data_IF_117081716647
#
_entry.id   IF_117081716647
#
_cell.length_a   1.000
_cell.length_b   1.000
_cell.length_c   1.000
_cell.angle_alpha   90.00
_cell.angle_beta   90.00
_cell.angle_gamma   90.00
#
_symmetry.space_group_name_H-M   'P 1'
#
loop_
_entity.id
_entity.type
_entity.pdbx_description
1 polymer ?
#
# COMPACT_ATOMS: atom_id res chain seq x y z
N UNK A 1 21.86 -2.54 20.16
CA UNK A 1 20.26 -2.18 20.22
C UNK A 1 19.53 -3.69 19.25
N UNK A 2 18.07 -3.03 19.65
CA UNK A 2 17.10 -4.11 19.01
C UNK A 2 16.79 -4.22 17.55
N UNK A 3 16.60 -5.00 16.93
CA UNK A 3 16.56 -5.28 15.30
C UNK A 3 14.96 -5.16 15.33
N UNK A 4 14.93 -4.88 13.72
CA UNK A 4 13.73 -4.32 12.81
C UNK A 4 14.13 -4.79 11.29
N UNK A 5 12.80 -5.53 11.06
CA UNK A 5 13.07 -5.93 9.61
C UNK A 5 12.61 -4.67 8.77
N UNK A 6 13.51 -3.80 7.82
CA UNK A 6 13.21 -2.78 7.35
C UNK A 6 12.17 -2.92 5.84
N UNK A 7 12.61 -3.70 5.60
CA UNK A 7 11.68 -4.28 4.14
C UNK A 7 10.54 -4.54 4.32
N UNK A 8 10.08 -5.02 5.74
CA UNK A 8 8.58 -4.93 6.27
C UNK A 8 7.52 -3.77 6.75
N UNK A 9 8.46 -2.44 6.91
CA UNK A 9 7.86 -1.06 6.99
C UNK A 9 7.44 -0.48 5.26
N UNK A 10 6.43 -0.30 4.83
CA UNK A 10 5.23 0.45 4.21
C UNK A 10 6.68 1.58 4.07
N UNK A 11 6.01 2.48 2.74
CA UNK A 11 6.96 3.62 2.39
C UNK A 11 6.72 5.10 3.54
N UNK A 12 5.56 5.20 4.04
CA UNK A 12 5.49 6.52 5.13
C UNK A 12 5.74 6.30 5.80
N UNK A 13 5.69 4.91 6.69
CA UNK A 13 5.99 4.26 7.91
C UNK A 13 7.56 3.65 7.83
N UNK A 14 8.08 3.40 7.09
CA UNK A 14 9.88 3.48 6.94
C UNK A 14 10.21 4.80 7.17
N UNK A 15 9.88 5.87 6.05
CA UNK A 15 10.34 7.29 6.26
C UNK A 15 10.25 8.08 7.98
N UNK A 16 8.94 7.38 8.16
CA UNK A 16 8.25 8.19 9.57
C UNK A 16 9.58 7.48 10.69
N UNK A 17 9.69 6.23 10.39
CA UNK A 17 10.66 5.19 11.85
C UNK A 17 12.26 5.81 11.71
N UNK A 18 12.39 6.08 10.25
CA UNK A 18 14.08 7.00 10.33
C UNK A 18 13.77 8.28 10.28
N UNK A 19 12.74 8.72 10.39
CA UNK A 19 12.91 10.22 10.83
C UNK A 19 12.71 10.63 12.69
N UNK A 20 12.00 9.48 12.82
CA UNK A 20 11.46 9.47 14.69
C UNK A 20 13.10 9.00 15.21
N UNK A 21 13.62 7.91 14.36
CA UNK A 21 15.19 7.85 14.60
C UNK A 21 16.27 8.56 14.41
N UNK A 22 16.06 9.64 13.40
CA UNK A 22 16.90 10.88 13.50
C UNK A 22 16.77 11.69 14.53
N UNK A 23 15.32 12.49 15.12
CA UNK A 23 14.93 12.76 16.22
C UNK A 23 15.07 12.70 17.43
N UNK A 24 15.13 11.24 17.83
CA UNK A 24 15.85 10.81 18.86
C UNK A 24 17.31 11.00 19.52
N UNK A 25 18.10 10.71 17.61
CA UNK A 25 19.56 11.15 18.03
C UNK A 25 19.89 12.42 18.25
N UNK A 26 19.33 13.57 17.57
CA UNK A 26 19.66 14.69 17.88
C UNK A 26 18.95 15.32 19.19
N UNK A 27 18.13 14.89 19.67
CA UNK A 27 17.38 15.02 21.13
C UNK A 27 18.30 14.83 22.32
N UNK A 28 19.69 13.88 22.25
CA UNK A 28 20.48 13.06 22.51
C UNK A 28 22.51 13.65 22.67
N UNK A 29 22.27 15.19 21.82
CA UNK A 29 23.70 15.82 21.72
C UNK A 29 23.98 15.25 20.91
N UNK A 30 24.18 14.96 19.80
CA UNK A 30 24.65 14.00 18.91
C UNK A 30 26.36 14.34 18.91
N UNK A 31 27.03 15.82 19.60
CA UNK A 31 28.08 16.41 19.66
C UNK A 31 28.99 15.54 20.61
N UNK A 32 28.38 15.07 21.72
CA UNK A 32 28.58 14.19 22.61
C UNK A 32 28.93 12.81 22.64
N UNK A 33 27.86 12.00 21.01
CA UNK A 33 28.22 11.08 20.98
C UNK A 33 28.88 11.11 19.93
N UNK A 34 29.89 11.89 19.53
CA UNK A 34 30.80 11.45 18.47
C UNK A 34 29.87 10.98 17.20
N UNK A 35 28.83 10.90 16.51
CA UNK A 35 27.74 10.25 15.30
C UNK A 35 27.94 11.37 14.64
N UNK A 36 28.17 12.23 14.84
CA UNK A 36 27.58 13.79 13.72
C UNK A 36 28.11 13.26 12.10
N UNK A 37 28.71 12.71 11.64
CA UNK A 37 29.48 12.49 10.39
C UNK A 37 28.60 11.40 10.13
N UNK A 38 27.81 10.39 10.38
CA UNK A 38 27.41 9.56 10.23
C UNK A 38 25.63 9.92 10.54
N UNK A 39 25.51 10.49 11.53
CA UNK A 39 23.85 11.38 11.81
C UNK A 39 23.90 11.90 10.26
N UNK A 40 24.91 12.72 9.63
CA UNK A 40 24.66 13.82 8.46
C UNK A 40 23.96 13.26 7.48
N UNK A 41 24.72 11.84 7.29
CA UNK A 41 25.13 10.73 5.83
C UNK A 41 23.42 10.36 5.81
N UNK A 42 22.87 9.54 7.11
CA UNK A 42 21.37 9.28 7.12
C UNK A 42 20.73 10.26 6.86
N UNK A 43 20.57 11.77 7.47
CA UNK A 43 19.77 12.97 7.43
C UNK A 43 19.58 12.94 5.96
N UNK A 44 20.79 13.34 5.15
CA UNK A 44 20.91 13.47 3.54
C UNK A 44 19.92 12.86 2.86
N UNK A 45 20.56 11.29 3.34
CA UNK A 45 19.34 10.25 2.18
C UNK A 45 18.23 10.11 2.92
N UNK A 46 17.88 10.54 3.62
CA UNK A 46 16.52 10.75 4.32
C UNK A 46 15.73 11.85 4.19
N UNK A 47 16.65 13.11 3.49
CA UNK A 47 16.01 13.84 2.69
C UNK A 47 15.48 13.99 1.28
N UNK A 48 16.43 13.11 0.76
CA UNK A 48 16.32 12.71 -0.96
C UNK A 48 15.66 11.92 -1.13
N UNK A 49 14.99 10.95 -0.17
CA UNK A 49 13.90 9.49 -0.08
C UNK A 49 12.82 10.54 -0.03
N UNK A 50 12.59 11.50 0.86
CA UNK A 50 11.31 12.03 1.29
C UNK A 50 10.74 13.12 0.14
N UNK A 51 12.05 13.68 -0.37
CA UNK A 51 11.52 14.07 -2.05
C UNK A 51 11.16 13.75 -2.43
N UNK A 52 11.60 12.34 -3.10
CA UNK A 52 10.81 11.70 -3.85
C UNK A 52 9.96 10.87 -3.01
N UNK A 53 9.41 10.36 -2.06
CA UNK A 53 8.40 10.27 -1.82
C UNK A 53 7.27 11.32 -2.01
N UNK A 54 7.05 12.46 -1.94
CA UNK A 54 6.78 13.60 -2.17
C UNK A 54 6.19 13.80 -3.76
N UNK A 55 7.26 13.75 -4.28
CA UNK A 55 6.74 13.62 -5.89
C UNK A 55 6.00 12.40 -5.97
N UNK A 56 5.78 11.09 -5.61
CA UNK A 56 5.32 10.41 -6.18
C UNK A 56 3.93 10.31 -5.87
N UNK A 57 4.00 11.15 -4.18
CA UNK A 57 2.35 11.48 -3.51
C UNK A 57 1.86 12.16 -4.67
N UNK A 58 2.46 13.25 -5.70
CA UNK A 58 2.22 14.53 -5.94
C UNK A 58 2.00 13.98 -7.50
N UNK A 59 2.51 13.12 -8.13
CA UNK A 59 2.20 12.38 -9.89
C UNK A 59 0.73 12.50 -9.88
N UNK A 60 0.47 13.15 -11.19
CA UNK A 60 -1.16 13.41 -11.58
C UNK A 60 -1.48 12.41 -11.91
N UNK A 61 -0.48 10.59 -12.38
CA UNK A 61 -0.94 9.61 -12.41
C UNK A 61 -1.39 8.67 -11.23
N UNK A 62 -0.70 8.93 -10.08
CA UNK A 62 -1.31 8.25 -9.03
C UNK A 62 -2.70 9.08 -9.01
N UNK A 63 -3.09 10.10 -8.93
CA UNK A 63 -4.46 10.45 -9.08
C UNK A 63 -5.41 9.96 -10.19
N UNK A 64 -4.89 9.94 -10.96
CA UNK A 64 -5.62 9.58 -12.61
C UNK A 64 -6.12 7.79 -11.86
N UNK A 65 -5.15 7.23 -11.55
CA UNK A 65 -5.31 5.80 -11.20
C UNK A 65 -6.44 5.55 -9.59
N UNK A 66 -6.02 6.40 -9.04
CA UNK A 66 -7.03 6.60 -7.59
C UNK A 66 -8.37 6.48 -8.34
N UNK A 67 -8.78 7.82 -9.58
CA UNK A 67 -10.04 7.78 -9.37
C UNK A 67 -10.94 6.67 -10.88
N UNK A 68 -9.54 6.47 -11.54
CA UNK A 68 -10.26 5.24 -12.39
C UNK A 68 -10.13 3.99 -10.99
N UNK A 69 -9.81 3.47 -10.09
CA UNK A 69 -10.32 2.50 -9.16
C UNK A 69 -11.71 2.81 -8.41
N UNK A 70 -11.77 3.87 -8.17
CA UNK A 70 -13.07 4.42 -7.40
C UNK A 70 -13.98 4.50 -8.38
N UNK A 71 -13.87 4.78 -9.39
CA UNK A 71 -15.17 4.45 -10.87
C UNK A 71 -15.32 2.98 -11.00
N UNK A 72 -14.14 1.71 -10.87
CA UNK A 72 -14.46 0.70 -10.62
C UNK A 72 -15.51 0.04 -9.51
N UNK A 73 -15.17 0.78 -8.15
CA UNK A 73 -15.80 0.14 -6.89
C UNK A 73 -17.08 0.73 -7.38
N UNK A 74 -17.36 2.07 -7.67
CA UNK A 74 -18.44 2.35 -7.91
C UNK A 74 -19.20 1.67 -8.79
N UNK A 75 -19.02 1.14 -10.15
CA UNK A 75 -19.91 0.28 -10.96
C UNK A 75 -19.86 -1.26 -10.48
N UNK A 76 -19.17 -1.94 -9.52
CA UNK A 76 -19.07 -2.98 -9.08
C UNK A 76 -19.73 -2.72 -7.74
N UNK A 77 -20.34 -2.30 -7.03
CA UNK A 77 -20.59 -1.70 -5.73
C UNK A 77 -22.27 -1.85 -6.27
N UNK A 78 -22.49 -0.63 -7.16
CA UNK A 78 -23.66 -0.03 -8.03
C UNK A 78 -24.84 -1.43 -8.60
N UNK A 79 -24.13 -2.38 -9.13
CA UNK A 79 -24.59 -3.55 -9.55
C UNK A 79 -24.79 -4.70 -8.53
N UNK A 80 -23.97 -4.74 -7.29
CA UNK A 80 -24.42 -5.21 -6.32
C UNK A 80 -25.62 -4.87 -5.34
N UNK A 81 -25.35 -3.70 -4.92
CA UNK A 81 -26.83 -3.23 -4.40
C UNK A 81 -27.98 -3.22 -5.55
N UNK A 82 -27.95 -2.44 -6.35
CA UNK A 82 -29.58 -3.00 -7.10
C UNK A 82 -29.75 -4.28 -6.97
N UNK A 83 -28.73 -5.13 -7.34
CA UNK A 83 -29.49 -6.40 -7.40
C UNK A 83 -29.71 -6.89 -6.02
N UNK A 84 -29.28 -6.81 -4.71
CA UNK A 84 -29.41 -6.84 -3.52
C UNK A 84 -30.87 -6.48 -3.11
N UNK A 85 -31.09 -5.24 -3.58
CA UNK A 85 -32.53 -4.67 -3.79
C UNK A 85 -33.56 -5.72 -4.49
N UNK A 86 -33.72 -6.09 -5.82
CA UNK A 86 -34.08 -6.80 -6.34
C UNK A 86 -33.94 -8.21 -5.96
N UNK A 87 -33.51 -8.85 -4.98
CA UNK A 87 -33.68 -10.21 -4.22
C UNK A 87 -34.79 -9.87 -3.88
N UNK A 88 -35.04 -8.73 -3.17
CA UNK A 88 -36.79 -8.65 -2.08
C UNK A 88 -37.78 -8.55 -3.57
N UNK A 89 -37.82 -8.09 -4.85
CA UNK A 89 -38.98 -8.05 -5.81
C UNK A 89 -40.17 -8.63 -5.13
N UNK A 90 -41.46 -8.19 -5.49
CA UNK A 90 -42.31 -8.91 -5.54
C UNK A 90 -42.88 -9.39 -7.17
N UNK A 91 -42.64 -9.55 -7.98
CA UNK A 91 -42.07 -10.42 -9.24
C UNK A 91 -40.83 -11.25 -9.17
N UNK A 92 -41.26 -12.70 -9.27
CA UNK A 92 -40.36 -14.36 -8.80
C UNK A 92 -39.69 -14.20 -9.77
N UNK A 93 -39.63 -13.64 -10.74
CA UNK A 93 -38.82 -13.90 -11.61
C UNK A 93 -37.61 -13.23 -11.78
N UNK A 94 -37.72 -11.45 -11.50
CA UNK A 94 -37.07 -10.54 -10.96
C UNK A 94 -35.57 -11.05 -9.78
N UNK A 95 -36.75 -11.88 -8.63
CA UNK A 95 -36.19 -12.06 -7.93
C UNK A 95 -34.96 -13.21 -7.73
N UNK A 96 -35.56 -14.36 -8.66
CA UNK A 96 -34.35 -15.01 -8.91
C UNK A 96 -33.50 -14.86 -9.74
N UNK A 97 -33.60 -13.49 -10.83
CA UNK A 97 -32.62 -13.57 -11.52
C UNK A 97 -31.06 -12.35 -10.84
N UNK A 98 -32.08 -11.91 -9.97
CA UNK A 98 -31.12 -11.14 -9.14
C UNK A 98 -30.59 -12.07 -8.36
N UNK A 99 -31.10 -12.82 -7.68
CA UNK A 99 -30.03 -14.15 -6.93
C UNK A 99 -29.40 -14.81 -7.83
N UNK A 100 -29.52 -14.98 -8.90
CA UNK A 100 -28.50 -15.60 -9.85
C UNK A 100 -27.26 -14.96 -10.27
N UNK A 101 -27.97 -13.81 -10.58
CA UNK A 101 -26.48 -12.43 -10.99
C UNK A 101 -25.71 -12.80 -9.06
N UNK A 102 -26.23 -12.09 -8.78
CA UNK A 102 -25.38 -12.14 -7.12
C UNK A 102 -24.58 -13.25 -6.68
N UNK A 103 -25.41 -14.64 -7.23
CA UNK A 103 -24.53 -16.17 -6.97
C UNK A 103 -23.48 -16.32 -7.41
N UNK A 104 -23.45 -15.71 -8.92
CA UNK A 104 -22.35 -15.66 -9.64
C UNK A 104 -21.30 -14.82 -9.46
N UNK A 105 -21.33 -13.53 -8.86
CA UNK A 105 -20.78 -12.51 -7.82
C UNK A 105 -20.05 -13.47 -6.72
N UNK A 106 -20.52 -13.94 -5.95
CA UNK A 106 -20.28 -15.01 -4.92
C UNK A 106 -19.17 -15.89 -5.26
N UNK A 107 -19.48 -16.58 -6.43
CA UNK A 107 -18.17 -16.93 -6.71
C UNK A 107 -17.19 -16.71 -6.66
N UNK A 108 -16.69 -15.53 -6.87
CA UNK A 108 -15.42 -14.50 -7.05
C UNK A 108 -15.01 -14.41 -5.12
N UNK A 109 -15.25 -14.01 -4.89
CA UNK A 109 -15.54 -13.91 -3.19
C UNK A 109 -16.65 -12.68 -2.52
N UNK A 110 -16.27 -12.16 -1.32
CA UNK A 110 -17.33 -11.23 -1.36
C UNK A 110 -16.16 -9.37 -1.23
N UNK A 111 -17.08 -8.01 -1.26
CA UNK A 111 -16.37 -6.89 -0.72
C UNK A 111 -15.14 -7.22 -2.62
N UNK A 112 -15.70 -7.48 -3.64
CA UNK A 112 -14.57 -7.54 -4.83
C UNK A 112 -14.36 -5.91 -5.13
N UNK A 113 -14.63 -5.17 -4.53
CA UNK A 113 -14.52 -3.85 -4.31
C UNK A 113 -13.28 -3.45 -3.03
N UNK A 114 -12.63 -3.91 -2.75
CA UNK A 114 -11.61 -4.21 -1.66
C UNK A 114 -10.86 -4.92 -1.79
N UNK A 115 -10.92 -5.91 -3.10
CA UNK A 115 -9.57 -6.58 -3.72
C UNK A 115 -8.18 -5.43 -4.08
N UNK A 116 -7.30 -6.34 -3.58
CA UNK A 116 -6.19 -5.46 -4.26
C UNK A 116 -5.98 -5.41 -5.89
N UNK A 117 -5.42 -4.04 -6.62
CA UNK A 117 -6.22 -4.18 -7.95
C UNK A 117 -5.63 -5.35 -9.10
N UNK A 118 -5.06 -5.85 -8.87
CA UNK A 118 -4.63 -7.30 -9.31
C UNK A 118 -5.47 -7.97 -9.26
N UNK A 119 -6.09 -8.36 -7.99
CA UNK A 119 -7.00 -9.13 -7.69
C UNK A 119 -8.68 -8.68 -8.15
N UNK A 120 -8.73 -7.29 -8.17
CA UNK A 120 -9.89 -6.76 -8.18
C UNK A 120 -10.06 -7.08 -10.23
N UNK A 121 -8.93 -6.31 -10.95
CA UNK A 121 -9.23 -6.52 -12.03
C UNK A 121 -9.13 -7.85 -12.86
N UNK A 122 -8.55 -9.02 -11.99
CA UNK A 122 -8.50 -10.17 -12.72
C UNK A 122 -9.76 -10.90 -12.21
N UNK A 123 -10.77 -10.12 -10.85
CA UNK A 123 -12.13 -10.96 -10.50
C UNK A 123 -13.20 -10.16 -11.66
N UNK A 124 -12.69 -9.05 -11.75
CA UNK A 124 -13.92 -7.89 -12.44
C UNK A 124 -13.75 -8.68 -14.00
N UNK A 125 -12.81 -9.22 -14.49
CA UNK A 125 -12.46 -9.73 -16.49
C UNK A 125 -13.40 -11.28 -16.04
N UNK A 126 -13.40 -12.31 -14.66
CA UNK A 126 -13.79 -13.15 -15.08
C UNK A 126 -15.27 -13.06 -14.48
N UNK A 127 -15.82 -12.16 -14.15
CA UNK A 127 -17.08 -12.06 -14.45
C UNK A 127 -17.86 -11.41 -15.16
N UNK A 128 -16.75 -10.40 -15.96
CA UNK A 128 -17.65 -9.87 -17.67
C UNK A 128 -17.95 -10.81 -18.41
N UNK A 129 -16.78 -11.99 -18.27
CA UNK A 129 -16.47 -13.06 -19.45
C UNK A 129 -18.01 -14.15 -18.29
N UNK A 130 -17.91 -14.21 -17.61
CA UNK A 130 -19.39 -15.27 -17.53
C UNK A 130 -20.55 -14.72 -17.73
N UNK A 131 -20.68 -13.48 -17.77
CA UNK A 131 -21.94 -12.38 -17.58
C UNK A 131 -22.12 -12.71 -19.36
N UNK A 132 -21.08 -12.47 -20.21
CA UNK A 132 -21.04 -12.40 -21.68
C UNK A 132 -21.08 -14.24 -22.25
N UNK A 133 -20.78 -15.08 -21.43
CA UNK A 133 -20.72 -16.31 -22.12
C UNK A 133 -21.64 -17.58 -21.91
N UNK A 134 -22.75 -17.15 -20.36
CA UNK A 134 -23.83 -17.77 -19.70
C UNK A 134 -24.95 -17.22 -20.17
N UNK A 135 -25.58 -17.37 -20.93
CA UNK A 135 -27.03 -17.01 -21.72
C UNK A 135 -27.91 -17.15 -20.41
N UNK A 136 -27.97 -17.45 -19.59
CA UNK A 136 -28.88 -17.15 -18.24
C UNK A 136 -28.45 -15.71 -17.40
N UNK A 137 -27.27 -15.35 -17.58
CA UNK A 137 -26.68 -14.36 -16.76
C UNK A 137 -26.80 -13.22 -18.15
N UNK A 138 -26.72 -13.32 -18.64
CA UNK A 138 -26.58 -12.59 -20.29
C UNK A 138 -28.05 -11.65 -20.30
N UNK A 139 -28.94 -13.18 -20.08
CA UNK A 139 -30.76 -12.72 -19.95
C UNK A 139 -30.91 -11.87 -18.82
N UNK A 140 -30.11 -12.18 -17.46
CA UNK A 140 -30.80 -11.28 -16.64
C UNK A 140 -30.14 -9.93 -16.39
N UNK A 141 -28.79 -9.87 -17.55
CA UNK A 141 -28.29 -8.37 -17.25
C UNK A 141 -29.24 -7.52 -18.21
N UNK A 142 -29.92 -7.89 -19.31
CA UNK A 142 -30.63 -7.33 -19.86
C UNK A 142 -32.17 -7.30 -19.69
N UNK A 143 -32.63 -8.35 -18.93
CA UNK A 143 -33.97 -8.04 -18.34
C UNK A 143 -34.03 -6.42 -16.97
N UNK A 144 -32.97 -6.65 -16.77
CA UNK A 144 -32.61 -5.42 -15.71
C UNK A 144 -32.43 -4.16 -15.95
N UNK A 145 -31.89 -4.54 -17.54
CA UNK A 145 -31.46 -3.25 -18.43
C UNK A 145 -30.02 -2.54 -17.96
N UNK A 146 -29.16 -3.63 -17.36
CA UNK A 146 -27.90 -3.16 -16.51
C UNK A 146 -26.83 -3.34 -17.91
N UNK A 147 -26.74 -3.24 -19.17
CA UNK A 147 -26.03 -3.35 -20.33
C UNK A 147 -25.01 -2.40 -20.16
N UNK A 148 -25.78 -0.90 -19.47
CA UNK A 148 -25.05 0.02 -19.65
C UNK A 148 -23.51 -0.06 -18.14
N UNK A 149 -24.31 -0.60 -17.40
CA UNK A 149 -23.43 -0.68 -16.28
C UNK A 149 -22.14 -1.32 -16.06
N UNK A 150 -22.64 -2.81 -17.06
CA UNK A 150 -21.66 -3.88 -17.34
C UNK A 150 -20.81 -3.25 -18.36
N UNK A 151 -20.97 -2.27 -19.67
CA UNK A 151 -19.87 -1.47 -20.20
C UNK A 151 -18.97 -0.78 -19.37
N UNK A 152 -20.20 0.60 -18.43
CA UNK A 152 -19.03 1.00 -17.39
C UNK A 152 -18.17 0.23 -16.88
N UNK A 153 -18.38 -0.99 -16.38
CA UNK A 153 -17.49 -1.47 -15.31
C UNK A 153 -16.28 -2.22 -15.97
N UNK A 154 -16.63 -2.58 -17.47
CA UNK A 154 -15.25 -3.13 -18.28
C UNK A 154 -14.33 -2.18 -18.79
N UNK A 155 -15.35 -0.80 -19.39
CA UNK A 155 -14.33 0.35 -19.59
C UNK A 155 -13.21 0.60 -18.98
N UNK A 156 -13.77 0.54 -17.34
CA UNK A 156 -12.97 1.60 -16.15
C UNK A 156 -12.15 0.66 -15.94
N UNK A 157 -11.77 -0.87 -16.02
CA UNK A 157 -11.19 -1.61 -15.37
C UNK A 157 -9.95 -1.84 -16.60
N UNK A 158 -10.75 -2.00 -17.86
CA UNK A 158 -9.56 -1.78 -18.87
C UNK A 158 -8.57 -0.31 -19.12
N UNK A 159 -9.34 0.60 -18.84
CA UNK A 159 -8.67 1.89 -18.52
C UNK A 159 -7.59 1.81 -17.66
N UNK A 160 -7.92 1.16 -15.94
CA UNK A 160 -7.05 1.48 -15.02
C UNK A 160 -5.90 0.13 -15.58
N UNK A 161 -6.49 -0.99 -16.01
CA UNK A 161 -5.32 -1.62 -16.22
C UNK A 161 -4.09 -1.37 -17.25
N UNK A 162 -4.70 -0.40 -18.15
CA UNK A 162 -3.70 0.22 -18.88
C UNK A 162 -2.74 1.40 -18.38
N UNK A 163 -3.29 1.90 -17.58
CA UNK A 163 -3.17 3.38 -16.61
C UNK A 163 -2.00 2.38 -15.57
N UNK A 164 -2.18 1.17 -15.22
CA UNK A 164 -1.19 0.57 -13.95
C UNK A 164 -0.22 0.39 -14.63
N UNK A 165 -0.53 -0.76 -16.03
CA UNK A 165 0.48 -1.22 -16.78
C UNK A 165 1.63 0.05 -17.08
N UNK A 166 1.23 1.51 -17.54
CA UNK A 166 1.83 2.49 -18.23
C UNK A 166 3.08 2.70 -16.87
N UNK A 167 2.22 3.52 -15.46
CA UNK A 167 2.89 3.58 -14.45
C UNK A 167 4.07 2.39 -14.12
N UNK A 168 3.77 1.25 -14.32
CA UNK A 168 4.59 0.07 -13.85
C UNK A 168 5.69 0.46 -14.51
N UNK A 169 5.39 0.51 -15.87
CA UNK A 169 6.65 0.68 -17.08
C UNK A 169 7.78 1.82 -16.60
N UNK A 170 7.32 3.15 -16.16
CA UNK A 170 7.31 4.25 -15.64
C UNK A 170 8.53 3.95 -14.40
N UNK A 171 7.77 3.08 -13.52
CA UNK A 171 8.48 2.39 -12.58
C UNK A 171 9.70 1.49 -12.99
N UNK A 172 9.85 0.53 -14.09
CA UNK A 172 10.79 -0.28 -14.32
C UNK A 172 11.61 0.29 -15.16
N UNK A 173 11.29 1.19 -16.02
CA UNK A 173 12.34 2.36 -16.86
C UNK A 173 13.74 2.61 -15.86
N UNK A 174 14.69 2.80 -16.06
CA UNK A 174 15.90 2.77 -15.23
C UNK A 174 16.17 3.55 -14.63
N UNK A 175 15.48 4.22 -14.11
CA UNK A 175 16.08 5.60 -13.04
C UNK A 175 16.66 5.14 -11.53
N UNK A 176 17.78 5.41 -11.63
CA UNK A 176 18.21 5.20 -10.27
C UNK A 176 17.69 5.35 -9.23
N UNK A 177 16.88 6.99 -9.10
CA UNK A 177 16.27 7.44 -8.54
C UNK A 177 14.38 7.07 -7.84
N UNK A 178 14.52 5.16 -7.91
CA UNK A 178 13.41 4.87 -7.13
C UNK A 178 13.54 5.20 -5.80
N UNK A 179 12.51 5.35 -5.20
CA UNK A 179 12.34 5.14 -3.69
C UNK A 179 13.01 3.26 -3.19
N UNK A 180 12.81 2.92 -3.64
CA UNK A 180 13.31 1.36 -3.51
C UNK A 180 14.92 1.34 -3.42
N UNK A 181 15.86 2.05 -4.40
CA UNK A 181 16.98 2.17 -4.72
C UNK A 181 17.07 3.34 -3.51
N UNK A 182 16.66 4.96 -3.21
CA UNK A 182 16.80 5.44 -2.18
C UNK A 182 16.66 4.47 -0.25
N UNK A 183 15.51 3.77 -0.66
CA UNK A 183 15.63 3.05 0.83
C UNK A 183 16.61 2.28 0.92
N UNK A 184 17.26 1.34 -0.01
CA UNK A 184 18.74 0.63 0.07
C UNK A 184 19.96 1.46 0.69
N UNK A 185 19.79 2.69 -0.06
CA UNK A 185 21.06 3.47 0.46
C UNK A 185 20.64 4.20 1.75
N UNK A 186 19.44 4.40 2.28
CA UNK A 186 19.11 5.23 3.82
C UNK A 186 19.20 3.78 4.36
N UNK A 187 18.75 2.10 4.32
CA UNK A 187 19.41 1.39 5.08
C UNK A 187 20.94 1.13 5.19
N UNK A 188 21.83 1.25 4.58
CA UNK A 188 23.32 1.40 4.61
C UNK A 188 23.77 2.49 5.33
N UNK A 189 23.07 3.84 5.70
CA UNK A 189 23.13 4.41 6.47
C UNK A 189 23.10 4.48 7.55
N UNK A 190 21.63 3.51 7.66
CA UNK A 190 21.10 3.78 8.97
C UNK A 190 21.62 2.74 10.12
N UNK A 191 22.06 1.28 9.27
CA UNK A 191 23.31 0.28 10.06
C UNK A 191 24.68 0.86 10.19
N UNK A 192 25.18 1.60 9.52
CA UNK A 192 26.27 2.11 10.06
C UNK A 192 25.95 3.30 11.52
N UNK A 193 25.20 4.16 11.21
CA UNK A 193 24.77 5.20 12.31
C UNK A 193 24.46 3.86 13.85
N UNK A 194 23.77 3.14 13.58
CA UNK A 194 23.31 1.80 14.18
C UNK A 194 24.12 1.51 14.84
N UNK A 195 25.69 0.71 13.91
CA UNK A 195 26.43 0.05 14.48
C UNK A 195 27.65 0.81 15.14
N UNK A 196 27.73 2.44 14.60
CA UNK A 196 28.40 3.13 15.73
C UNK A 196 28.50 3.72 16.90
N UNK A 197 26.93 3.83 16.91
CA UNK A 197 26.58 3.94 18.27
C UNK A 197 26.70 2.76 19.30
N UNK A 198 26.45 1.71 18.71
CA UNK A 198 26.95 0.10 19.66
C UNK A 198 28.07 -0.06 19.62
N UNK A 199 28.82 0.15 18.90
CA UNK A 199 29.90 0.40 18.68
C UNK A 199 30.76 1.19 19.55
N UNK A 200 30.30 2.44 19.91
CA UNK A 200 30.58 3.38 21.04
C UNK A 200 29.91 2.83 22.45
N UNK A 201 29.00 2.12 22.32
CA UNK A 201 28.78 1.78 23.74
C UNK A 201 29.58 1.14 24.48
N UNK A 202 29.99 -0.04 23.81
CA UNK A 202 30.82 -1.30 23.98
C UNK A 202 32.34 -0.79 24.27
N UNK A 203 32.80 0.62 23.98
CA UNK A 203 33.93 0.78 23.90
C UNK A 203 34.22 1.87 25.56
N UNK A 204 33.22 1.38 25.70
CA UNK A 204 33.20 2.39 27.30
C UNK A 204 33.49 1.65 28.42
N UNK A 205 34.52 1.85 29.14
CA UNK A 205 34.97 1.67 30.67
C UNK A 205 34.27 1.66 31.23
N UNK A 206 34.13 2.75 31.84
CA UNK A 206 33.38 3.29 33.14
C UNK A 206 31.89 3.79 32.89
N UNK A 207 30.74 2.99 33.77
CA UNK A 207 29.56 3.21 33.51
C UNK A 207 29.43 4.54 34.13
N UNK A 208 28.19 5.48 34.10
CA UNK A 208 27.29 5.15 33.28
C UNK A 208 27.71 5.19 31.86
N UNK A 209 27.35 4.84 31.16
CA UNK A 209 27.81 4.95 29.63
C UNK A 209 26.65 6.24 29.34
N UNK A 210 27.57 6.99 28.42
CA UNK A 210 26.83 8.34 27.60
C UNK A 210 25.50 7.94 26.96
N UNK A 211 25.96 6.90 25.76
CA UNK A 211 24.97 5.77 25.44
C UNK A 211 24.11 5.25 25.64
N UNK A 212 23.79 5.19 27.23
CA UNK A 212 23.12 4.20 27.79
C UNK A 212 21.47 4.77 27.16
N UNK A 213 21.01 5.97 27.12
CA UNK A 213 20.09 6.51 27.28
C UNK A 213 19.28 6.44 26.05
N UNK A 214 20.34 6.96 25.09
CA UNK A 214 20.02 7.11 23.77
C UNK A 214 19.54 5.57 22.99
N UNK A 215 20.36 4.91 23.30
CA UNK A 215 19.70 2.90 23.18
C UNK A 215 19.10 2.88 23.78
N UNK A 216 18.38 3.21 25.11
CA UNK A 216 17.35 2.82 25.23
C UNK A 216 15.88 3.08 24.71
N UNK A 217 15.99 4.59 24.45
CA UNK A 217 14.80 5.24 23.49
C UNK A 217 14.62 5.04 22.22
N UNK A 218 15.56 4.56 21.42
CA UNK A 218 16.10 3.57 20.10
C UNK A 218 15.33 2.46 19.96
N UNK A 219 15.39 1.88 21.34
CA UNK A 219 15.61 0.52 21.58
C UNK A 219 13.68 0.38 21.44
N UNK A 220 13.41 1.33 22.47
CA UNK A 220 11.53 1.67 22.91
C UNK A 220 11.00 1.99 21.38
N UNK A 221 11.52 3.00 20.61
CA UNK A 221 11.07 3.10 18.92
C UNK A 221 10.73 1.86 18.47
N UNK A 222 11.98 1.34 18.00
CA UNK A 222 11.55 -0.46 17.32
C UNK A 222 11.06 -1.17 17.87
N UNK A 223 10.80 -1.37 19.12
CA UNK A 223 9.68 -1.74 19.62
C UNK A 223 8.40 -1.47 19.77
N UNK A 224 8.13 -0.26 19.76
CA UNK A 224 6.31 0.17 19.23
C UNK A 224 6.41 -0.17 17.45
N UNK A 225 7.02 -0.23 16.21
CA UNK A 225 7.07 -0.22 14.84
C UNK A 225 7.28 -1.86 15.12
N UNK A 226 7.86 -3.02 15.66
CA UNK A 226 7.77 -4.19 15.58
C UNK A 226 6.22 -4.33 15.83
N UNK A 227 5.59 -4.07 17.12
CA UNK A 227 4.43 -4.03 17.45
C UNK A 227 3.44 -4.14 16.70
N UNK A 228 3.75 -2.71 15.84
CA UNK A 228 2.84 -2.56 14.24
C UNK A 228 2.92 -3.71 13.70
N UNK A 229 3.86 -3.92 13.34
CA UNK A 229 4.42 -4.97 12.26
C UNK A 229 3.47 -6.77 12.56
N UNK A 230 3.50 -6.80 13.49
CA UNK A 230 3.13 -8.01 14.44
C UNK A 230 1.47 -7.85 14.34
N UNK A 231 0.70 -7.14 14.67
CA UNK A 231 -0.62 -7.03 14.52
C UNK A 231 -0.80 -6.30 13.02
N UNK A 232 0.22 -6.82 12.37
CA UNK A 232 -0.81 -6.42 10.49
C UNK A 232 -1.48 -7.66 10.58
N UNK A 233 -2.98 -7.38 10.25
CA UNK A 233 -3.31 -8.13 9.54
C UNK A 233 -3.39 -8.51 7.93
N UNK A 234 -3.22 -9.34 7.33
CA UNK A 234 -3.17 -9.69 5.94
C UNK A 234 -4.19 -9.07 5.19
N UNK A 235 -3.85 -7.72 4.60
CA UNK A 235 -4.77 -7.46 3.75
C UNK A 235 -5.15 -5.70 4.21
N UNK A 236 -4.73 -5.16 5.38
CA UNK A 236 -5.20 -3.87 5.59
C UNK A 236 -4.24 -3.26 4.62
N UNK A 237 -4.69 -2.79 3.48
CA UNK A 237 -3.74 -1.12 2.58
C UNK A 237 -3.93 -0.30 3.91
N UNK A 238 -2.25 0.27 3.40
CA UNK A 238 -1.80 1.55 3.49
C UNK A 238 -2.02 2.74 2.71
N UNK A 239 -2.55 3.57 2.23
CA UNK A 239 -2.27 4.74 1.32
C UNK A 239 -0.89 5.10 1.08
N UNK A 240 0.04 4.82 2.00
CA UNK A 240 1.49 5.16 2.13
C UNK A 240 2.15 3.60 1.36
N UNK A 241 1.86 2.38 1.01
CA UNK A 241 2.12 1.87 0.82
C UNK A 241 2.41 1.18 -1.33
N UNK A 242 2.04 2.74 -1.64
CA UNK A 242 1.82 2.99 -3.48
C UNK A 242 3.07 2.47 -3.85
N UNK A 243 3.93 1.86 -3.74
CA UNK A 243 5.06 1.51 -4.07
C UNK A 243 4.94 -0.59 -4.68
N UNK A 244 3.91 -0.96 -4.12
CA UNK A 244 3.55 -1.90 -4.61
C UNK A 244 1.45 -1.61 -4.73
N UNK A 245 1.27 -1.66 -5.58
CA UNK A 245 0.22 -1.23 -6.07
C UNK A 245 -0.62 -2.50 -5.66
N UNK A 246 -1.32 -2.25 -4.43
CA UNK A 246 -1.98 -3.08 -4.45
C UNK A 246 -3.12 -1.41 -3.21
N UNK A 247 -4.15 -2.39 -3.17
CA UNK A 247 -5.71 -1.44 -2.36
C UNK A 247 -5.88 -1.95 -1.25
#
# INVERSE_FOLDING_TARGET
>A
MNAIDLFKLRNAEYLQYVKDYLAILNLNNPQQLEIEAKLTDLTARTTELETLYKKALASEKTQELLALDERRDDAVNGIFYFLLGNTYHFETDRQQKAELLLGNMALYGSGISRLNYQAETATINNLLRDWENKSELADAIILFDLSSWVNEMKAANEEFNTQYLLRTQEYGDANPDTIKSKREETNLAYYALRNRVDALHLLIETPPSPYATVINQLNALTDQYNVLLVNRKPGSADPANREGLTK
#
